data_IF_579463003632
#
_entry.id   IF_579463003632
#
_cell.length_a   1.000
_cell.length_b   1.000
_cell.length_c   1.000
_cell.angle_alpha   90.00
_cell.angle_beta   90.00
_cell.angle_gamma   90.00
#
_symmetry.space_group_name_H-M   'P 1'
#
loop_
_entity.id
_entity.type
_entity.pdbx_description
1 polymer ?
#
# COMPACT_ATOMS: atom_id res chain seq x y z
N UNK A 1 -24.53 16.25 -10.69
CA UNK A 1 -23.11 14.60 -10.86
C UNK A 1 -23.24 14.92 -9.22
N UNK A 2 -22.91 14.11 -8.36
CA UNK A 2 -22.45 14.10 -7.05
C UNK A 2 -20.91 13.99 -6.78
N UNK A 3 -19.82 15.07 -6.82
CA UNK A 3 -18.85 14.68 -6.50
C UNK A 3 -18.50 13.50 -5.55
N UNK A 4 -17.93 12.73 -5.90
CA UNK A 4 -17.32 11.49 -4.74
C UNK A 4 -16.08 11.77 -4.02
N UNK A 5 -16.67 12.82 -3.01
CA UNK A 5 -15.52 12.68 -2.29
C UNK A 5 -13.99 11.49 -1.50
N UNK A 6 -13.10 11.96 -2.25
CA UNK A 6 -12.22 10.49 -2.83
C UNK A 6 -11.45 11.26 -1.21
N UNK A 7 -11.95 9.74 0.15
CA UNK A 7 -10.82 10.13 1.29
C UNK A 7 -9.74 9.44 0.98
N UNK A 8 -8.40 10.05 1.60
CA UNK A 8 -7.60 10.00 1.54
C UNK A 8 -6.60 9.57 3.37
N UNK A 9 -5.95 8.92 3.30
CA UNK A 9 -5.10 8.34 4.35
C UNK A 9 -3.70 8.79 4.24
N UNK A 10 -3.16 9.27 4.96
CA UNK A 10 -1.80 9.62 4.60
C UNK A 10 -1.72 10.16 3.37
N UNK A 11 -1.86 10.89 2.66
CA UNK A 11 -1.45 11.37 1.27
C UNK A 11 -1.70 10.17 -0.19
N UNK A 12 -2.55 8.87 0.65
CA UNK A 12 -2.77 8.29 -0.66
C UNK A 12 -4.22 7.96 -0.68
N UNK A 13 -4.94 7.98 -1.68
CA UNK A 13 -6.57 7.82 -2.11
C UNK A 13 -6.70 6.13 -1.69
N UNK A 14 -7.54 6.08 -0.82
CA UNK A 14 -8.66 5.14 -0.36
C UNK A 14 -9.06 3.73 -1.22
N UNK A 15 -8.46 2.73 -1.87
CA UNK A 15 -8.93 1.98 -2.71
C UNK A 15 -7.78 2.15 -3.92
N UNK A 16 -6.21 2.95 -3.68
CA UNK A 16 -5.71 2.57 -4.46
C UNK A 16 -4.47 1.80 -4.19
N UNK A 17 -3.72 0.79 -4.70
CA UNK A 17 -2.43 0.25 -4.60
C UNK A 17 -1.70 0.30 -3.80
N UNK A 18 -1.04 0.09 -2.56
CA UNK A 18 0.26 0.11 -2.20
C UNK A 18 1.03 -1.03 -2.29
N UNK A 19 2.24 -0.79 -2.37
CA UNK A 19 3.30 -1.87 -1.95
C UNK A 19 4.33 -1.37 -0.74
N UNK A 20 4.56 -2.43 -0.06
CA UNK A 20 5.33 -2.33 1.16
C UNK A 20 6.67 -2.81 0.57
N UNK A 21 7.69 -1.71 1.34
CA UNK A 21 9.55 -1.91 1.08
C UNK A 21 9.50 -2.69 1.80
N UNK A 22 9.29 -3.18 2.84
CA UNK A 22 10.19 -4.32 3.44
C UNK A 22 9.72 -5.86 3.29
N UNK A 23 8.16 -6.20 3.04
CA UNK A 23 7.91 -7.38 2.39
C UNK A 23 7.35 -7.72 1.12
N UNK A 24 7.91 -6.24 0.57
CA UNK A 24 7.31 -6.30 -1.16
C UNK A 24 5.47 -6.53 -1.06
N UNK A 25 5.44 -6.87 -0.76
CA UNK A 25 3.34 -7.53 -0.49
C UNK A 25 2.60 -6.22 -1.07
N UNK A 26 2.01 -6.09 -2.02
CA UNK A 26 0.96 -5.21 -2.34
C UNK A 26 -0.53 -5.44 -1.12
N UNK A 27 -0.81 -4.21 -0.87
CA UNK A 27 -2.16 -4.09 -0.42
C UNK A 27 -3.08 -3.06 -1.12
N UNK A 28 -4.02 -2.94 -0.45
CA UNK A 28 -5.26 -1.31 -0.92
C UNK A 28 -4.56 -0.56 0.30
N UNK A 29 -4.82 0.84 0.01
CA UNK A 29 -4.06 1.56 0.74
C UNK A 29 -5.78 1.69 1.92
N UNK A 30 -5.13 1.93 2.81
CA UNK A 30 -6.27 2.01 4.13
C UNK A 30 -6.47 0.72 4.88
N UNK A 31 -5.81 -0.50 4.43
CA UNK A 31 -5.63 -1.81 4.97
C UNK A 31 -4.23 -1.13 5.66
N UNK A 32 -4.28 -1.84 7.05
CA UNK A 32 -3.28 -2.29 7.66
C UNK A 32 -3.74 -2.58 9.52
N UNK A 33 -2.55 -3.45 10.06
CA UNK A 33 -2.86 -3.34 11.46
C UNK A 33 -2.32 -2.70 12.04
N UNK A 34 -3.41 -2.17 13.08
CA UNK A 34 -3.24 -1.59 14.57
C UNK A 34 -2.40 -2.34 15.70
N UNK A 35 -1.34 -1.55 15.70
CA UNK A 35 -0.68 -1.97 16.87
C UNK A 35 -0.89 -1.11 18.11
N UNK A 36 -0.12 -2.25 19.66
CA UNK A 36 -0.81 -1.68 20.77
C UNK A 36 -0.13 -0.35 20.78
N UNK A 37 0.70 0.35 19.86
CA UNK A 37 1.31 1.89 20.27
C UNK A 37 0.45 2.61 19.39
N UNK A 38 -0.73 2.23 18.83
CA UNK A 38 -1.42 2.88 17.43
C UNK A 38 -0.62 3.18 15.93
N UNK A 39 0.54 2.32 16.42
CA UNK A 39 0.80 2.48 14.61
C UNK A 39 0.86 1.15 13.62
N UNK A 40 0.08 1.79 12.62
CA UNK A 40 -0.17 1.40 11.59
C UNK A 40 0.34 0.30 10.72
N UNK A 41 0.95 -0.91 11.21
CA UNK A 41 1.54 -1.34 10.43
C UNK A 41 0.93 -2.36 9.44
N UNK A 42 2.07 -2.91 8.32
CA UNK A 42 1.83 -3.85 7.22
C UNK A 42 0.71 -4.28 7.25
N UNK A 43 0.01 -4.83 6.67
CA UNK A 43 -1.37 -6.18 6.45
C UNK A 43 -0.92 -7.35 6.67
N UNK A 44 0.51 -7.71 6.58
CA UNK A 44 0.96 -8.61 6.40
C UNK A 44 1.42 -9.13 7.47
N UNK A 45 0.85 -9.91 8.48
CA UNK A 45 1.28 -10.83 9.77
C UNK A 45 2.89 -10.76 10.45
N UNK A 46 3.73 -11.44 9.31
CA UNK A 46 5.10 -11.59 9.31
C UNK A 46 5.62 -10.14 8.91
N UNK A 47 5.17 -8.92 8.90
CA UNK A 47 5.71 -8.28 8.24
C UNK A 47 5.38 -6.99 9.38
N UNK A 48 7.05 -6.35 9.74
CA UNK A 48 6.74 -5.62 11.13
C UNK A 48 7.00 -3.90 10.33
N UNK A 49 7.19 -3.78 8.98
CA UNK A 49 6.66 -2.46 8.13
C UNK A 49 5.73 -1.48 8.78
N UNK A 50 5.97 -0.47 8.75
CA UNK A 50 5.20 0.74 9.02
C UNK A 50 4.26 1.27 7.74
N UNK A 51 3.14 1.36 7.49
CA UNK A 51 2.13 1.13 6.65
C UNK A 51 2.22 3.04 6.38
N UNK A 52 2.22 4.05 7.01
CA UNK A 52 2.91 5.26 6.75
C UNK A 52 4.17 5.64 5.99
N UNK A 53 5.08 5.20 6.73
CA UNK A 53 6.48 5.41 6.36
C UNK A 53 7.10 4.25 5.14
N UNK A 54 6.63 2.88 5.10
CA UNK A 54 7.02 2.04 4.45
C UNK A 54 6.02 1.18 3.16
N UNK A 55 5.30 2.30 2.90
CA UNK A 55 4.65 2.03 2.21
C UNK A 55 4.60 3.56 0.90
N UNK A 56 4.81 2.09 -0.64
CA UNK A 56 5.14 3.64 -1.55
C UNK A 56 4.08 3.15 -2.56
N UNK A 57 3.47 4.15 -3.81
CA UNK A 57 2.49 3.69 -4.28
C UNK A 57 2.87 2.80 -5.47
N UNK A 58 1.65 2.19 -5.75
CA UNK A 58 1.59 1.16 -6.95
C UNK A 58 2.02 2.13 -8.18
N UNK A 59 1.50 2.86 -8.61
CA UNK A 59 2.22 3.51 -9.96
C UNK A 59 3.09 4.34 -9.93
N UNK A 60 3.56 4.89 -8.80
CA UNK A 60 4.51 5.44 -8.99
C UNK A 60 6.01 4.24 -9.12
N UNK A 61 5.64 2.89 -8.46
CA UNK A 61 6.77 2.31 -8.16
C UNK A 61 6.64 1.49 -9.64
N UNK A 62 5.60 1.67 -10.31
CA UNK A 62 5.56 0.83 -11.80
C UNK A 62 6.25 1.70 -12.79
N UNK A 63 6.54 3.37 -12.31
CA UNK A 63 7.49 3.95 -13.23
C UNK A 63 8.97 4.15 -13.08
N UNK A 64 9.32 3.08 -12.34
CA UNK A 64 10.91 2.42 -12.23
C UNK A 64 10.48 0.82 -12.82
N UNK A 65 9.63 0.07 -12.57
CA UNK A 65 9.25 -1.17 -12.66
C UNK A 65 8.31 -1.39 -14.03
N UNK A 66 8.86 -1.11 -15.24
CA UNK A 66 7.37 -0.84 -16.25
C UNK A 66 6.77 -2.53 -16.57
N UNK A 67 8.02 -3.61 -16.14
CA UNK A 67 7.77 -4.97 -16.13
C UNK A 67 6.43 -5.40 -15.21
N UNK A 68 6.55 -4.90 -13.97
CA UNK A 68 5.67 -5.06 -13.39
C UNK A 68 3.67 -4.56 -13.71
N UNK A 69 2.86 -5.17 -13.68
CA UNK A 69 1.37 -5.26 -14.01
C UNK A 69 0.80 -3.83 -13.97
N UNK A 70 -0.41 -3.60 -14.49
CA UNK A 70 -1.02 -1.94 -14.48
C UNK A 70 -1.96 -2.46 -12.91
N UNK A 71 -2.58 -3.47 -12.75
CA UNK A 71 -3.44 -3.39 -11.29
C UNK A 71 -2.40 -5.03 -11.17
N UNK A 72 -2.28 -4.72 -9.65
CA UNK A 72 -1.50 -6.29 -9.17
C UNK A 72 -2.47 -6.56 -8.47
N UNK A 73 -1.84 -7.98 -8.38
CA UNK A 73 -2.46 -9.12 -7.52
C UNK A 73 -2.39 -8.69 -6.01
N UNK A 74 -3.53 -8.44 -5.44
CA UNK A 74 -3.62 -8.33 -4.22
C UNK A 74 -2.79 -9.31 -3.01
N UNK A 75 -2.22 -8.67 -1.76
CA UNK A 75 -1.10 -9.36 -1.14
C UNK A 75 0.14 -10.51 -1.69
N UNK A 76 0.13 -10.31 -3.51
CA UNK A 76 1.18 -10.29 -3.78
C UNK A 76 2.38 -10.05 -3.35
N UNK A 77 3.69 -10.90 -3.32
CA UNK A 77 4.74 -9.91 -3.30
C UNK A 77 5.67 -10.11 -4.65
N UNK A 78 5.94 -8.84 -4.83
CA UNK A 78 6.44 -7.96 -6.07
C UNK A 78 8.13 -7.54 -5.92
N UNK A 79 8.76 -8.50 -5.79
CA UNK A 79 10.42 -8.25 -4.99
C UNK A 79 11.01 -7.23 -5.89
N UNK A 80 11.85 -6.46 -5.09
CA UNK A 80 12.49 -5.15 -5.73
C UNK A 80 13.62 -6.02 -6.48
#
# INVERSE_FOLDING_TARGET
MKESEQKSIFGKVIGEWVWCTHCHQVSESGQFRLSSNFQMKCPNFECDGDKVHDSLDWEKLREYHPEYPEIPEEYTIYPM
#
